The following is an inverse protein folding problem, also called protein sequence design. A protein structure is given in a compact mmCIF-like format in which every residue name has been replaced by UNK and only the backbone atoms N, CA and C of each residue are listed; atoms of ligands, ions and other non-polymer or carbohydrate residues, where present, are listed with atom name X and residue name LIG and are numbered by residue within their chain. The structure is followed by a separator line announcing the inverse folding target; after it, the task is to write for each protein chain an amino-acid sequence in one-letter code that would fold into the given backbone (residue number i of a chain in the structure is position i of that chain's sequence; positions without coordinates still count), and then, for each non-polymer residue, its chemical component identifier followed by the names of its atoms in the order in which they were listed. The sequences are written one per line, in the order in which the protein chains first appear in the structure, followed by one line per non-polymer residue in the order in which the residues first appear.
data_IF_072179693550
#
_entry.id   IF_072179693550
#
_cell.length_a   1.000
_cell.length_b   1.000
_cell.length_c   1.000
_cell.angle_alpha   90.00
_cell.angle_beta   90.00
_cell.angle_gamma   90.00
#
_symmetry.space_group_name_H-M   'P 1'
#
loop_
_entity.id
_entity.type
_entity.pdbx_description
1 polymer ?
#
# COMPACT_ATOMS: atom_id res chain seq x y z
N UNK A 1 20.01 -7.20 11.26
CA UNK A 1 19.71 -6.96 9.98
C UNK A 1 20.30 -5.66 9.56
N UNK A 2 21.21 -5.17 10.20
CA UNK A 2 22.31 -3.80 9.61
C UNK A 2 22.68 -3.50 8.25
N UNK A 3 22.30 -2.60 7.70
CA UNK A 3 22.55 -2.70 6.06
C UNK A 3 20.98 -3.61 5.44
N UNK A 4 20.65 -3.95 5.64
CA UNK A 4 19.51 -4.60 4.89
C UNK A 4 18.14 -3.38 4.85
N UNK A 5 17.38 -3.71 3.55
CA UNK A 5 16.04 -3.04 3.49
C UNK A 5 14.81 -4.09 3.94
N UNK A 6 14.46 -2.86 4.63
CA UNK A 6 12.97 -3.56 4.96
C UNK A 6 11.84 -3.00 4.34
N UNK A 7 10.66 -3.20 3.87
CA UNK A 7 9.55 -2.27 2.75
C UNK A 7 8.45 -2.48 3.92
N UNK A 8 8.09 -1.55 4.62
CA UNK A 8 6.79 -1.59 5.42
C UNK A 8 5.41 -0.87 5.03
N UNK A 9 4.19 -1.85 4.12
CA UNK A 9 3.07 -0.95 4.30
C UNK A 9 2.40 -0.80 5.64
N UNK A 10 2.04 0.27 5.67
CA UNK A 10 0.94 0.84 6.66
C UNK A 10 -0.30 1.06 6.14
N UNK A 11 -1.02 0.71 6.57
CA UNK A 11 -2.71 0.51 6.23
C UNK A 11 -3.17 2.06 6.77
N UNK A 12 -4.19 3.00 6.08
CA UNK A 12 -4.83 3.69 6.01
C UNK A 12 -5.32 4.26 7.46
N UNK A 13 -5.74 2.92 7.87
CA UNK A 13 -6.53 3.05 9.16
C UNK A 13 -5.67 3.59 10.21
N UNK A 14 -4.24 3.24 10.35
CA UNK A 14 -3.02 3.46 11.07
C UNK A 14 -2.53 5.07 11.23
N UNK A 15 -2.71 5.44 9.63
CA UNK A 15 -1.98 6.86 9.28
C UNK A 15 -3.89 7.92 10.05
N UNK A 16 -4.51 7.48 10.00
CA UNK A 16 -5.78 8.48 10.52
C UNK A 16 -5.94 8.15 12.34
N UNK A 17 -4.92 7.60 12.99
CA UNK A 17 -5.13 7.24 14.30
C UNK A 17 -3.27 8.04 14.68
N UNK A 18 -3.95 9.32 15.53
CA UNK A 18 -2.32 10.51 16.11
C UNK A 18 -1.83 9.19 16.87
N UNK A 19 -2.42 8.28 17.39
CA UNK A 19 -1.65 7.54 18.51
C UNK A 19 -1.09 6.13 17.85
N UNK A 20 -1.72 5.76 17.18
CA UNK A 20 -1.09 4.58 16.49
C UNK A 20 -0.30 4.61 15.26
N UNK A 21 -0.72 6.05 14.33
CA UNK A 21 0.79 6.93 13.71
C UNK A 21 1.79 7.08 14.52
N UNK A 22 2.39 7.57 15.43
CA UNK A 22 3.06 7.66 16.50
C UNK A 22 3.78 6.51 16.97
N UNK A 23 3.09 5.56 17.33
CA UNK A 23 3.40 4.46 17.70
C UNK A 23 4.30 3.89 16.49
N UNK A 24 3.85 3.91 15.06
CA UNK A 24 4.54 3.45 13.81
C UNK A 24 5.55 4.10 13.83
N UNK A 25 5.60 5.44 13.76
CA UNK A 25 7.00 6.44 13.60
C UNK A 25 8.18 6.43 14.33
N UNK A 26 7.77 5.99 15.84
CA UNK A 26 8.80 5.24 16.56
C UNK A 26 9.09 4.05 16.71
N UNK A 27 8.63 3.05 15.88
CA UNK A 27 9.20 1.67 15.35
C UNK A 27 9.71 2.10 14.29
N UNK A 28 9.36 2.77 13.61
CA UNK A 28 10.41 2.80 11.98
C UNK A 28 11.67 3.75 11.91
N UNK A 29 11.73 4.27 13.57
CA UNK A 29 12.62 5.27 13.98
C UNK A 29 13.63 4.69 14.53
N UNK A 30 13.23 3.33 15.40
CA UNK A 30 14.08 2.72 15.97
C UNK A 30 14.83 1.51 15.04
N UNK A 31 14.22 1.38 14.04
CA UNK A 31 14.34 0.11 13.17
C UNK A 31 15.72 0.79 12.28
N UNK A 32 15.37 2.58 12.11
CA UNK A 32 16.21 3.29 11.16
C UNK A 32 17.84 3.53 11.57
N UNK A 33 17.63 3.68 13.00
CA UNK A 33 18.58 3.91 14.02
C UNK A 33 19.83 2.74 14.26
N UNK A 34 18.74 1.30 14.00
CA UNK A 34 19.38 0.27 13.83
C UNK A 34 20.70 -0.07 12.47
N UNK A 35 20.48 1.01 12.01
CA UNK A 35 21.32 0.67 10.62
C UNK A 35 20.27 0.13 9.35
N UNK A 36 18.92 -0.34 9.44
CA UNK A 36 18.15 -0.75 8.88
C UNK A 36 17.28 0.38 7.82
N UNK A 37 17.58 -0.13 6.98
CA UNK A 37 17.39 0.84 5.33
C UNK A 37 15.52 0.60 5.69
N UNK A 38 14.69 1.73 5.37
CA UNK A 38 13.39 1.90 5.40
C UNK A 38 12.96 2.20 4.55
N UNK A 39 11.88 1.69 3.87
CA UNK A 39 10.91 2.57 2.65
C UNK A 39 9.62 2.21 3.71
N UNK A 40 8.74 3.12 3.65
CA UNK A 40 7.20 2.97 3.67
C UNK A 40 6.37 3.03 2.61
N UNK A 41 5.48 2.49 2.44
CA UNK A 41 4.48 2.28 1.53
C UNK A 41 2.92 2.85 2.46
N UNK A 42 2.37 3.67 1.85
CA UNK A 42 0.98 3.65 2.33
C UNK A 42 -0.08 3.35 1.69
N UNK A 43 -1.25 3.08 2.45
CA UNK A 43 -2.64 3.04 1.62
C UNK A 43 -3.18 4.55 2.17
N UNK A 44 -4.41 4.24 2.08
CA UNK A 44 -5.53 5.17 2.33
C UNK A 44 -6.98 4.93 2.09
N UNK A 45 -7.41 3.87 1.60
CA UNK A 45 -9.09 3.75 1.36
C UNK A 45 -9.90 4.12 2.23
N UNK A 46 -9.99 3.79 3.06
CA UNK A 46 -10.79 4.07 4.22
C UNK A 46 -11.09 6.16 4.21
N UNK A 47 -9.61 7.00 4.00
CA UNK A 47 -9.78 8.23 3.84
C UNK A 47 -10.04 8.87 2.45
N UNK A 48 -10.10 7.92 1.79
CA UNK A 48 -10.72 8.31 0.29
C UNK A 48 -12.08 8.23 0.08
N UNK A 49 -12.68 7.33 0.70
CA UNK A 49 -14.11 7.57 0.50
C UNK A 49 -14.73 8.48 1.52
N UNK A 50 -14.31 8.99 2.93
CA UNK A 50 -14.84 10.18 3.60
C UNK A 50 -14.31 11.44 2.48
N UNK A 51 -13.30 11.57 2.21
CA UNK A 51 -12.64 12.73 1.26
C UNK A 51 -13.89 12.73 -0.26
N UNK A 52 -13.86 11.75 -0.79
CA UNK A 52 -14.87 11.29 -1.95
C UNK A 52 -15.91 11.44 -1.84
N UNK A 53 -16.64 11.46 -0.38
CA UNK A 53 -18.35 12.14 0.06
C UNK A 53 -18.54 13.38 0.42
N UNK A 54 -17.49 13.63 1.21
CA UNK A 54 -17.38 15.45 1.42
C UNK A 54 -17.32 16.03 0.14
N UNK A 55 -16.73 15.80 -0.73
CA UNK A 55 -16.75 16.49 -2.47
C UNK A 55 -18.19 16.49 -3.00
N UNK A 56 -18.69 15.41 -2.64
CA UNK A 56 -20.38 14.79 -3.07
C UNK A 56 -20.02 14.57 -4.32
N UNK A 57 -19.01 13.28 -4.47
CA UNK A 57 -18.63 12.82 -5.57
C UNK A 57 -18.89 11.32 -5.55
N UNK A 58 -19.74 10.37 -6.32
CA UNK A 58 -20.22 9.24 -6.23
C UNK A 58 -19.50 8.51 -6.54
N UNK A 59 -18.79 7.76 -5.30
CA UNK A 59 -17.72 6.51 -5.68
C UNK A 59 -19.07 5.04 -5.78
N UNK A 60 -18.62 4.33 -7.21
CA UNK A 60 -18.97 3.21 -7.36
C UNK A 60 -18.19 2.02 -6.71
N UNK A 61 -19.12 0.67 -6.87
CA UNK A 61 -18.22 -0.02 -6.68
C UNK A 61 -19.04 -1.33 -7.68
N UNK A 62 -18.36 -2.47 -8.15
CA UNK A 62 -18.76 -3.14 -8.78
C UNK A 62 -17.88 -4.18 -8.46
N UNK A 63 -19.03 -5.54 -8.25
CA UNK A 63 -18.22 -7.03 -7.78
C UNK A 63 -17.51 -6.44 -6.37
N UNK A 64 -17.70 -5.95 -5.57
CA UNK A 64 -17.02 -5.23 -4.39
C UNK A 64 -15.79 -4.48 -4.51
N UNK A 65 -15.47 -4.36 -5.96
CA UNK A 65 -14.19 -3.40 -6.14
C UNK A 65 -14.50 -1.57 -6.28
N UNK A 66 -13.64 -1.10 -5.95
CA UNK A 66 -14.01 0.32 -5.66
C UNK A 66 -13.63 0.39 -7.42
N UNK A 67 -14.86 1.51 -8.21
CA UNK A 67 -14.45 2.08 -9.50
C UNK A 67 -13.41 3.46 -9.07
N UNK A 68 -12.30 3.68 -9.73
CA UNK A 68 -11.73 5.03 -9.77
C UNK A 68 -12.20 5.83 -10.66
N UNK A 69 -13.06 6.90 -10.77
CA UNK A 69 -13.53 7.95 -11.99
C UNK A 69 -11.89 8.88 -11.50
N UNK A 70 -12.05 9.96 -13.09
CA UNK A 70 -11.04 10.84 -13.52
C UNK A 70 -11.56 11.76 -11.75
N UNK A 71 -11.92 11.92 -11.06
CA UNK A 71 -12.77 13.17 -10.15
C UNK A 71 -12.22 12.03 -8.61
N UNK A 72 -12.38 11.28 -9.05
CA UNK A 72 -12.23 9.90 -7.30
C UNK A 72 -10.23 9.60 -8.28
N UNK A 73 -9.50 10.02 -9.04
CA UNK A 73 -8.49 9.73 -8.81
C UNK A 73 -7.82 10.97 -8.55
N UNK A 74 -8.73 12.69 -8.87
CA UNK A 74 -7.98 13.65 -8.60
C UNK A 74 -8.33 13.99 -7.16
N UNK A 75 -9.30 13.04 -6.27
CA UNK A 75 -9.28 13.33 -5.07
C UNK A 75 -8.25 12.17 -4.22
N UNK A 76 -7.98 10.83 -5.11
CA UNK A 76 -6.51 9.89 -4.64
C UNK A 76 -5.31 11.20 -4.67
N UNK A 77 -4.97 11.85 -5.64
CA UNK A 77 -3.55 13.08 -5.76
C UNK A 77 -3.68 13.46 -4.68
N UNK A 78 -4.58 14.54 -4.49
CA UNK A 78 -5.07 15.33 -3.23
C UNK A 78 -4.17 14.38 -1.73
N UNK A 79 -5.22 13.40 -1.42
CA UNK A 79 -5.42 12.60 -0.63
C UNK A 79 -3.64 12.05 -0.02
N UNK A 80 -3.38 11.59 -1.11
CA UNK A 80 -2.53 10.31 -0.87
C UNK A 80 -1.40 11.03 -0.80
N UNK A 81 -0.94 11.61 -1.82
CA UNK A 81 0.57 12.35 -2.18
C UNK A 81 0.63 13.37 -1.21
N UNK A 82 -0.56 14.65 -1.09
CA UNK A 82 -0.52 15.45 -0.04
C UNK A 82 -0.49 14.99 1.44
N UNK A 83 -1.79 14.77 1.89
CA UNK A 83 -2.01 14.95 3.18
C UNK A 83 -1.29 13.39 4.01
N UNK A 84 -1.53 11.93 3.10
CA UNK A 84 -1.36 11.23 4.29
C UNK A 84 0.47 11.18 4.10
N UNK A 85 1.17 11.22 2.91
CA UNK A 85 2.30 11.20 2.41
C UNK A 85 2.80 12.30 3.56
N UNK A 86 2.52 13.78 4.03
CA UNK A 86 3.00 14.76 4.44
C UNK A 86 2.83 14.57 6.18
N UNK A 87 1.86 13.72 6.78
CA UNK A 87 0.95 12.95 7.81
C UNK A 87 2.25 11.94 8.63
N UNK A 88 2.64 11.20 7.93
CA UNK A 88 3.59 10.17 7.48
C UNK A 88 5.07 10.80 7.87
N UNK A 89 5.86 11.94 7.09
CA UNK A 89 6.69 12.86 7.03
C UNK A 89 6.32 13.18 8.29
N UNK A 90 5.77 14.02 8.88
CA UNK A 90 5.45 14.93 10.10
C UNK A 90 5.57 13.87 11.40
N UNK A 91 5.43 12.58 11.62
CA UNK A 91 5.30 11.89 12.46
C UNK A 91 6.71 10.94 12.50
N UNK A 92 7.70 11.08 11.87
CA UNK A 92 9.08 10.47 11.76
C UNK A 92 9.93 11.89 11.78
N UNK A 93 9.53 13.13 11.48
CA UNK A 93 10.02 14.09 12.08
C UNK A 93 9.90 14.39 13.48
N UNK A 94 8.64 13.97 14.13
CA UNK A 94 9.02 14.40 15.64
C UNK A 94 9.58 13.36 16.28
N UNK A 95 10.53 12.20 15.84
CA UNK A 95 11.01 11.18 15.95
C UNK A 95 13.02 11.92 15.65
N UNK A 96 12.75 12.49 15.18
CA UNK A 96 14.29 13.26 14.84
C UNK A 96 14.71 12.85 13.30
N UNK A 97 13.34 11.81 12.52
CA UNK A 97 14.25 11.06 11.50
C UNK A 97 14.38 12.15 10.13
N UNK A 98 14.80 11.74 9.16
CA UNK A 98 14.60 12.56 7.57
C UNK A 98 13.57 11.40 6.84
N UNK A 99 12.98 12.19 6.34
CA UNK A 99 11.73 11.38 5.69
C UNK A 99 11.51 12.21 4.15
N UNK A 100 11.42 11.52 3.13
CA UNK A 100 10.79 12.05 1.55
C UNK A 100 9.31 11.41 1.36
N UNK A 101 8.69 12.29 1.52
CA UNK A 101 7.04 11.98 0.98
C UNK A 101 7.70 12.06 -0.90
N UNK A 102 6.79 10.45 -1.31
CA UNK A 102 7.08 10.43 -2.99
C UNK A 102 5.72 9.81 -3.01
N UNK A 103 5.20 10.08 -4.62
CA UNK A 103 4.69 8.52 -5.15
C UNK A 103 5.54 7.86 -6.01
N UNK A 104 4.93 6.30 -6.64
CA UNK A 104 5.54 5.85 -7.49
C UNK A 104 5.25 6.91 -8.61
N UNK A 105 4.74 7.51 -9.20
CA UNK A 105 5.30 8.77 -10.08
C UNK A 105 6.07 9.48 -10.29
N UNK A 106 6.66 9.59 -8.72
CA UNK A 106 7.85 10.42 -8.42
C UNK A 106 9.60 9.80 -9.16
N UNK A 107 10.16 10.40 -9.97
CA UNK A 107 11.29 9.89 -10.32
C UNK A 107 10.98 8.77 -11.29
N UNK A 108 10.07 8.10 -12.08
CA UNK A 108 9.75 6.80 -12.71
C UNK A 108 9.96 6.31 -11.56
N UNK A 109 9.46 6.33 -10.42
CA UNK A 109 9.40 4.71 -9.50
C UNK A 109 9.16 3.44 -9.86
N UNK A 110 7.35 3.98 -9.89
CA UNK A 110 6.94 2.79 -10.90
C UNK A 110 6.06 3.14 -11.78
N UNK A 111 6.42 1.76 -12.82
CA UNK A 111 5.55 2.06 -14.23
C UNK A 111 4.32 1.25 -13.95
N UNK A 112 3.09 1.82 -14.16
CA UNK A 112 1.60 0.86 -13.85
C UNK A 112 1.07 0.78 -15.54
N UNK A 113 0.16 -0.20 -15.72
CA UNK A 113 -0.49 0.16 -17.17
C UNK A 113 -2.15 0.10 -16.76
N UNK A 114 -2.68 0.58 -17.22
CA UNK A 114 -4.28 0.26 -16.84
C UNK A 114 -5.06 -0.89 -16.84
N UNK A 115 -5.36 -1.04 -15.56
CA UNK A 115 -6.19 -2.49 -15.16
C UNK A 115 -7.05 -2.95 -16.69
N UNK A 116 -6.80 -3.60 -16.95
CA UNK A 116 -7.70 -3.98 -18.06
C UNK A 116 -8.69 -4.67 -17.65
N UNK A 117 -10.27 -4.52 -18.43
CA UNK A 117 -11.75 -4.61 -17.72
C UNK A 117 -11.46 -6.24 -17.48
N UNK A 118 -12.31 -6.87 -17.00
CA UNK A 118 -12.47 -8.25 -16.42
C UNK A 118 -13.87 -8.34 -15.82
N UNK A 119 -14.02 -9.71 -16.24
CA UNK A 119 -15.20 -10.50 -16.25
C UNK A 119 -15.29 -10.58 -14.31
N UNK A 120 -16.06 -10.50 -13.36
CA UNK A 120 -15.69 -10.75 -11.79
C UNK A 120 -17.07 -11.06 -11.43
N UNK A 121 -17.13 -11.94 -10.60
CA UNK A 121 -18.34 -12.52 -10.10
C UNK A 121 -18.27 -11.49 -8.90
N UNK A 122 -20.06 -11.09 -8.84
CA UNK A 122 -20.40 -10.25 -7.78
C UNK A 122 -20.74 -11.25 -6.29
N UNK A 123 -21.50 -10.76 -5.65
CA UNK A 123 -21.92 -11.51 -4.20
C UNK A 123 -23.12 -12.31 -4.46
N UNK A 124 -23.49 -11.94 -5.85
CA UNK A 124 -24.87 -12.68 -5.59
C UNK A 124 -24.89 -13.82 -6.78
N UNK A 125 -22.95 -14.51 -6.97
CA UNK A 125 -22.89 -15.05 -7.91
C UNK A 125 -22.78 -14.23 -9.51
N UNK A 126 -23.02 -13.86 -9.88
CA UNK A 126 -23.33 -13.17 -11.32
C UNK A 126 -21.94 -13.04 -11.68
N UNK A 127 -21.94 -13.41 -13.14
CA UNK A 127 -20.61 -12.71 -13.66
C UNK A 127 -20.85 -11.15 -14.65
N UNK A 128 -20.39 -10.37 -13.99
CA UNK A 128 -20.42 -8.90 -14.31
C UNK A 128 -19.31 -8.03 -14.96
N UNK A 129 -19.11 -7.54 -15.80
CA UNK A 129 -18.03 -6.80 -16.55
C UNK A 129 -17.53 -5.84 -15.81
N UNK A 130 -16.24 -5.37 -15.52
CA UNK A 130 -15.87 -4.62 -14.10
C UNK A 130 -14.62 -3.59 -15.49
N UNK A 131 -15.46 -2.36 -15.28
CA UNK A 131 -14.26 -1.36 -15.78
C UNK A 131 -13.71 0.08 -14.87
N UNK A 132 -12.44 -0.62 -14.43
CA UNK A 132 -11.68 -0.09 -13.17
C UNK A 132 -11.86 1.36 -13.32
N UNK A 133 -11.88 1.79 -14.14
CA UNK A 133 -11.06 3.74 -14.09
C UNK A 133 -9.95 3.54 -14.50
N UNK A 134 -9.54 4.34 -13.65
CA UNK A 134 -8.02 5.20 -13.55
C UNK A 134 -7.15 4.24 -12.40
N UNK A 135 -7.61 2.74 -12.63
CA UNK A 135 -6.89 1.70 -11.61
C UNK A 135 -5.14 1.53 -12.52
N UNK A 136 -4.26 1.42 -11.65
CA UNK A 136 -3.35 0.92 -12.59
C UNK A 136 -2.52 -0.34 -12.05
N UNK A 137 -1.86 -1.26 -12.66
CA UNK A 137 -1.66 -2.41 -12.29
C UNK A 137 0.14 -1.98 -12.33
N UNK A 138 1.09 -2.51 -11.58
CA UNK A 138 2.61 -2.05 -11.35
C UNK A 138 3.00 -3.16 -12.68
N UNK A 139 3.76 -2.73 -13.48
CA UNK A 139 4.33 -3.42 -14.46
C UNK A 139 6.08 -3.60 -13.92
N UNK A 140 6.63 -2.02 -13.62
CA UNK A 140 8.05 -2.09 -13.96
C UNK A 140 8.45 -1.16 -12.70
N UNK A 141 9.55 -1.48 -11.30
CA UNK A 141 10.14 -0.70 -10.69
C UNK A 141 11.56 0.09 -10.83
N UNK A 142 11.96 0.91 -10.56
CA UNK A 142 12.80 1.82 -11.11
C UNK A 142 13.43 2.52 -9.66
N UNK A 143 13.93 1.53 -8.95
CA UNK A 143 14.90 1.54 -7.61
C UNK A 143 15.79 3.14 -7.25
N UNK A 144 15.90 3.92 -7.94
CA UNK A 144 17.09 4.33 -8.63
C UNK A 144 17.11 5.59 -7.51
N UNK A 145 15.60 6.33 -7.49
CA UNK A 145 14.77 7.76 -6.50
C UNK A 145 15.00 6.99 -5.16
N UNK A 146 14.76 5.49 -4.90
CA UNK A 146 14.53 4.88 -3.40
C UNK A 146 16.12 5.01 -3.04
N UNK A 147 17.04 3.89 -4.05
CA UNK A 147 18.44 4.11 -3.41
C UNK A 147 19.22 5.36 -2.81
N UNK A 148 18.98 6.56 -3.67
CA UNK A 148 19.47 7.64 -3.57
C UNK A 148 19.33 8.44 -1.91
N UNK A 149 17.79 8.22 -1.86
CA UNK A 149 16.71 8.82 -0.34
C UNK A 149 17.19 7.94 0.89
N UNK A 150 17.52 6.19 0.51
CA UNK A 150 17.93 5.36 1.39
C UNK A 150 19.88 5.64 1.64
N UNK A 151 20.80 5.70 0.85
CA UNK A 151 21.98 6.46 0.93
C UNK A 151 22.28 7.43 1.60
N UNK A 152 21.32 8.12 1.51
CA UNK A 152 21.10 9.70 2.00
C UNK A 152 20.94 9.92 3.52
N UNK A 153 20.73 8.50 3.74
CA UNK A 153 19.99 8.47 5.03
C UNK A 153 18.48 8.89 5.59
N UNK A 154 17.65 9.18 4.14
CA UNK A 154 16.16 9.54 4.09
C UNK A 154 15.35 8.47 4.07
N UNK A 155 14.44 8.50 4.79
CA UNK A 155 13.39 7.43 4.70
C UNK A 155 12.44 8.05 3.93
N UNK A 156 12.13 7.14 2.25
CA UNK A 156 11.20 7.23 1.55
C UNK A 156 9.65 7.04 1.43
N UNK A 157 8.67 7.93 1.92
CA UNK A 157 7.55 7.78 2.00
C UNK A 157 6.48 7.59 0.70
N UNK A 158 6.56 6.25 0.21
CA UNK A 158 6.12 6.13 -0.94
C UNK A 158 4.21 6.28 -1.14
N UNK A 159 3.35 7.09 -1.71
CA UNK A 159 2.53 6.54 -1.77
C UNK A 159 1.76 5.72 -3.38
N UNK A 160 0.51 5.98 -3.48
CA UNK A 160 0.58 4.63 -3.96
C UNK A 160 -0.76 4.88 -5.61
N UNK A 161 0.34 5.97 -5.90
CA UNK A 161 0.09 6.79 -7.29
C UNK A 161 1.30 6.54 -8.30
N UNK A 162 0.81 5.97 -9.44
CA UNK A 162 1.77 5.71 -10.83
C UNK A 162 1.56 5.80 -11.63
N UNK A 163 2.46 6.44 -12.61
CA UNK A 163 2.16 6.39 -13.93
C UNK A 163 2.79 5.45 -15.41
N UNK A 164 1.83 5.59 -16.46
CA UNK A 164 1.38 4.83 -17.33
C UNK A 164 2.90 5.27 -18.26
N UNK A 165 3.09 4.52 -19.55
CA UNK A 165 4.31 5.21 -20.45
C UNK A 165 3.85 6.67 -21.01
N UNK A 166 2.86 7.33 -21.04
CA UNK A 166 2.00 8.58 -21.65
C UNK A 166 2.05 9.38 -20.82
N UNK A 167 2.20 9.03 -19.32
CA UNK A 167 2.39 9.96 -18.18
C UNK A 167 0.84 10.18 -17.10
N UNK A 168 0.23 9.61 -17.56
CA UNK A 168 -1.13 9.45 -17.11
C UNK A 168 -1.08 9.01 -15.67
N UNK A 169 -1.64 9.37 -14.37
CA UNK A 169 -0.93 9.36 -12.81
C UNK A 169 -2.56 7.41 -13.00
N UNK A 170 -2.23 6.41 -12.74
CA UNK A 170 -3.23 6.06 -12.06
C UNK A 170 -3.25 5.16 -10.63
N UNK A 171 -4.36 4.97 -9.99
CA UNK A 171 -4.16 4.41 -8.24
C UNK A 171 -3.86 3.10 -8.65
N UNK A 172 -2.87 2.81 -8.00
CA UNK A 172 -2.59 1.25 -8.09
C UNK A 172 -2.75 0.70 -6.30
N UNK A 173 -2.98 -0.73 -5.96
CA UNK A 173 -3.29 -1.07 -5.15
C UNK A 173 -1.78 -0.91 -3.86
N UNK A 174 -1.85 -0.08 -2.72
CA UNK A 174 -0.78 -0.14 -1.73
C UNK A 174 0.34 -1.38 -1.22
N UNK A 175 -0.62 -2.58 -1.28
CA UNK A 175 0.06 -3.96 -1.05
C UNK A 175 0.99 -4.36 -2.35
N UNK A 176 -0.08 -4.35 -2.99
CA UNK A 176 0.81 -4.98 -4.45
C UNK A 176 2.21 -3.83 -4.80
N UNK A 177 2.55 -2.25 -4.49
CA UNK A 177 3.01 -1.69 -4.72
C UNK A 177 4.32 -1.73 -3.75
N UNK A 178 3.82 -2.12 -2.67
CA UNK A 178 4.86 -2.59 -1.53
C UNK A 178 5.98 -4.08 -1.99
N UNK A 179 5.22 -4.83 -2.48
CA UNK A 179 5.47 -6.35 -3.08
C UNK A 179 6.22 -6.08 -3.84
N UNK A 180 6.48 -5.13 -4.82
CA UNK A 180 7.06 -4.99 -6.07
C UNK A 180 8.27 -4.06 -5.73
N UNK A 181 8.11 -2.87 -5.11
CA UNK A 181 9.05 -2.43 -4.56
C UNK A 181 10.07 -3.22 -3.28
N UNK A 182 9.56 -4.11 -2.88
CA UNK A 182 10.50 -4.95 -1.88
C UNK A 182 11.41 -6.10 -2.96
N UNK A 183 10.64 -6.50 -4.02
CA UNK A 183 11.19 -6.89 -4.90
C UNK A 183 12.52 -6.54 -5.36
N UNK A 184 12.26 -5.29 -6.07
CA UNK A 184 12.88 -4.76 -6.69
C UNK A 184 14.21 -4.05 -5.97
N UNK A 185 14.09 -3.59 -4.73
CA UNK A 185 15.16 -3.62 -3.71
C UNK A 185 15.89 -4.87 -3.67
N UNK A 186 15.07 -6.05 -3.57
CA UNK A 186 16.17 -6.79 -2.57
C UNK A 186 15.78 -7.45 -1.11
N UNK A 187 14.60 -6.68 -0.83
CA UNK A 187 14.64 -6.31 0.68
C UNK A 187 14.46 -7.23 1.37
N UNK A 188 14.89 -7.62 2.50
CA UNK A 188 14.93 -8.49 3.98
C UNK A 188 13.56 -9.31 4.21
N UNK A 189 12.60 -8.02 4.08
CA UNK A 189 11.32 -7.89 4.82
C UNK A 189 10.70 -7.07 3.64
N UNK A 190 9.32 -7.64 3.90
CA UNK A 190 8.09 -7.13 3.29
C UNK A 190 7.27 -7.14 4.74
N UNK A 191 6.38 -6.08 5.35
CA UNK A 191 5.76 -5.87 6.74
C UNK A 191 4.71 -5.56 5.96
N UNK A 192 3.48 -6.06 6.11
CA UNK A 192 2.49 -5.55 6.05
C UNK A 192 1.33 -5.22 7.33
N UNK A 193 1.20 -4.21 7.64
CA UNK A 193 0.53 -4.10 8.65
C UNK A 193 -1.13 -3.59 7.98
N UNK A 194 -1.85 -4.70 8.49
CA UNK A 194 -3.17 -4.90 8.57
C UNK A 194 -4.03 -4.62 9.84
N UNK A 195 -5.33 -4.59 9.48
CA UNK A 195 -6.48 -3.94 10.85
C UNK A 195 -6.74 -5.61 11.24
N UNK A 196 -6.28 -6.77 10.85
CA UNK A 196 -6.20 -8.17 11.66
C UNK A 196 -5.10 -9.01 12.08
N UNK A 197 -5.15 -9.81 12.73
CA UNK A 197 -4.05 -9.56 13.97
C UNK A 197 -3.26 -10.74 13.08
N UNK A 198 -3.43 -11.25 11.61
CA UNK A 198 -3.00 -11.84 10.70
C UNK A 198 -3.65 -13.18 10.58
N UNK A 199 -2.63 -14.39 9.50
CA UNK A 199 -3.38 -14.98 8.55
C UNK A 199 -3.74 -16.27 9.94
N UNK A 200 -5.11 -16.44 10.13
CA UNK A 200 -6.09 -17.16 11.06
C UNK A 200 -6.19 -18.71 10.23
N UNK A 201 -5.80 -20.07 11.06
CA UNK A 201 -5.56 -21.13 10.46
C UNK A 201 -7.70 -21.46 10.40
N UNK A 202 -8.25 -20.76 11.15
CA UNK A 202 -9.75 -20.96 11.15
C UNK A 202 -10.08 -19.55 11.45
N UNK A 203 -10.91 -19.20 10.14
CA UNK A 203 -11.16 -17.90 9.96
C UNK A 203 -12.95 -17.75 11.19
N UNK A 204 -13.39 -18.66 11.64
CA UNK A 204 -14.20 -18.16 12.82
C UNK A 204 -13.90 -18.46 14.34
N UNK A 205 -12.41 -18.82 13.94
CA UNK A 205 -11.41 -19.03 15.77
C UNK A 205 -10.61 -18.08 15.33
N UNK A 206 -9.99 -16.85 16.40
CA UNK A 206 -9.71 -15.77 16.67
C UNK A 206 -8.58 -16.19 17.05
N UNK A 207 -8.64 -17.05 18.12
CA UNK A 207 -6.98 -17.65 18.80
C UNK A 207 -6.12 -18.61 17.39
N UNK A 208 -6.69 -19.53 16.44
CA UNK A 208 -6.10 -19.83 15.17
C UNK A 208 -5.08 -18.82 14.48
N UNK A 209 -4.48 -18.31 15.25
CA UNK A 209 -3.52 -17.29 14.61
C UNK A 209 -2.06 -18.21 14.22
N UNK A 210 -2.07 -18.27 12.33
CA UNK A 210 -0.89 -18.36 12.15
C UNK A 210 0.86 -17.67 12.47
N UNK A 211 1.78 -18.02 13.37
CA UNK A 211 2.27 -17.61 13.75
C UNK A 211 3.55 -17.81 12.69
N UNK A 212 3.89 -18.49 12.15
CA UNK A 212 4.37 -18.91 10.68
C UNK A 212 4.04 -19.93 9.53
N UNK A 213 4.41 -19.57 8.37
CA UNK A 213 4.16 -20.93 7.56
C UNK A 213 4.99 -19.85 6.56
N UNK A 214 5.38 -21.64 5.69
CA UNK A 214 6.41 -21.27 3.80
C UNK A 214 4.81 -21.15 3.33
N UNK A 215 5.49 -21.10 1.71
CA UNK A 215 4.49 -21.19 0.57
C UNK A 215 3.53 -22.47 0.78
N UNK A 216 4.32 -23.76 1.13
CA UNK A 216 3.64 -24.76 1.19
C UNK A 216 2.24 -24.96 2.38
N UNK A 217 2.57 -24.64 3.03
CA UNK A 217 2.02 -23.89 4.56
C UNK A 217 0.51 -22.90 4.10
N UNK A 218 0.74 -22.30 2.72
CA UNK A 218 0.20 -21.50 2.37
C UNK A 218 -0.80 -21.98 1.20
N UNK A 219 -0.37 -22.40 0.69
CA UNK A 219 -1.34 -23.42 -0.10
C UNK A 219 -2.18 -24.69 0.41
N UNK A 220 -1.61 -25.18 0.79
CA UNK A 220 -2.67 -26.30 1.70
C UNK A 220 -3.34 -25.45 2.46
N UNK A 221 -3.92 -24.40 3.13
CA UNK A 221 -4.84 -23.36 3.80
C UNK A 221 -5.59 -22.72 2.44
N UNK A 222 -5.09 -22.73 1.22
CA UNK A 222 -5.97 -21.82 0.06
C UNK A 222 -6.55 -23.42 -0.37
N UNK A 223 -6.47 -24.69 -0.14
CA UNK A 223 -7.04 -25.55 -1.01
C UNK A 223 -7.84 -26.02 0.10
N UNK A 224 -7.71 -26.03 1.52
CA UNK A 224 -9.00 -26.22 2.25
C UNK A 224 -9.81 -25.10 2.67
N UNK A 225 -9.90 -24.12 1.28
CA UNK A 225 -10.45 -22.94 1.93
C UNK A 225 -10.40 -22.01 2.95
N UNK A 226 -9.32 -21.43 3.46
CA UNK A 226 -9.21 -20.75 4.62
C UNK A 226 -9.18 -19.70 4.62
N UNK A 227 -9.00 -18.90 3.55
CA UNK A 227 -8.80 -17.29 2.98
C UNK A 227 -10.07 -17.12 2.59
N UNK A 228 -11.17 -16.28 2.92
CA UNK A 228 -12.17 -15.27 2.45
C UNK A 228 -11.30 -14.13 1.47
N UNK A 229 -12.37 -13.86 0.65
CA UNK A 229 -12.08 -12.40 -0.32
C UNK A 229 -11.71 -11.02 0.23
N UNK A 230 -10.20 -11.12 0.25
CA UNK A 230 -10.03 -9.97 0.99
C UNK A 230 -8.09 -9.10 0.04
#
# INVERSE_FOLDING_TARGET
YHGQTFVIKVGGEVIQDEKKLGDVARDVAILHRLDIRVVVVHGGGPQLDVLTEKLGLQVERVAGRRITSPEVLDAAKMLFRGRLSLDMVSALRRHDESAVGLSGADGNLVQAVRRPEALLEDDEGNMVQVNFGEVGDVCQVDTTILVKSLDAGTIPVVSPLAMDKEGQVLNCNADTMAAEIAIALGAAKLILMSNVPGILEDAENSSSLLHYGDLATLDEMQERGAFSRG
#
